data_IF_007696534205
#
_entry.id   IF_007696534205
#
_cell.length_a   1.000
_cell.length_b   1.000
_cell.length_c   1.000
_cell.angle_alpha   90.00
_cell.angle_beta   90.00
_cell.angle_gamma   90.00
#
_symmetry.space_group_name_H-M   'P 1'
#
loop_
_entity.id
_entity.type
_entity.pdbx_description
1 polymer ?
#
# COMPACT_ATOMS: atom_id res chain seq x y z
N UNK A 1 10.08 26.37 -17.43
CA UNK A 1 8.52 27.18 -17.66
C UNK A 1 8.00 28.08 -18.65
N UNK A 2 8.83 29.14 -19.61
CA UNK A 2 8.31 29.05 -20.79
C UNK A 2 8.09 28.00 -21.84
N UNK A 3 8.60 26.98 -22.12
CA UNK A 3 8.22 25.59 -22.73
C UNK A 3 7.13 24.84 -22.51
N UNK A 4 6.64 24.89 -21.22
CA UNK A 4 5.59 24.47 -20.86
C UNK A 4 4.25 24.76 -20.84
N UNK A 5 4.32 26.30 -20.77
CA UNK A 5 3.41 27.19 -20.90
C UNK A 5 2.83 27.54 -22.96
N UNK A 6 3.72 27.33 -23.08
CA UNK A 6 3.79 27.20 -25.22
C UNK A 6 3.08 25.80 -25.23
N UNK A 7 3.27 24.49 -24.32
CA UNK A 7 2.79 23.32 -24.92
C UNK A 7 1.26 22.89 -24.36
N UNK A 8 1.61 24.18 -23.01
CA UNK A 8 -0.29 24.09 -22.35
C UNK A 8 -1.28 24.90 -23.24
N UNK A 9 -0.55 26.23 -24.09
CA UNK A 9 -1.37 26.86 -24.98
C UNK A 9 -1.88 25.94 -26.52
N UNK A 10 -1.06 25.05 -26.42
CA UNK A 10 -0.96 24.33 -27.84
C UNK A 10 -1.92 23.53 -27.81
N UNK A 11 -2.08 22.87 -26.83
CA UNK A 11 -2.97 21.84 -26.37
C UNK A 11 -4.16 22.64 -26.05
N UNK A 12 -4.61 23.87 -25.92
CA UNK A 12 -5.96 24.07 -25.21
C UNK A 12 -6.32 24.72 -26.89
N UNK A 13 -5.55 24.95 -27.60
CA UNK A 13 -5.89 25.72 -29.18
C UNK A 13 -6.66 24.34 -29.83
N UNK A 14 -5.74 23.06 -29.55
CA UNK A 14 -5.93 22.21 -30.20
C UNK A 14 -7.24 21.44 -29.62
N UNK A 15 -7.67 21.46 -28.23
CA UNK A 15 -8.93 21.49 -27.73
C UNK A 15 -10.42 22.16 -28.14
N UNK A 16 -9.93 23.40 -28.35
CA UNK A 16 -10.89 24.42 -28.83
C UNK A 16 -11.12 24.23 -30.59
N UNK A 17 -10.37 23.64 -30.83
CA UNK A 17 -10.05 23.42 -32.13
C UNK A 17 -11.55 21.89 -32.49
N UNK A 18 -11.45 21.01 -31.90
CA UNK A 18 -12.21 19.78 -31.77
C UNK A 18 -13.88 20.23 -31.02
N UNK A 19 -13.57 21.27 -29.84
CA UNK A 19 -14.43 21.86 -29.89
C UNK A 19 -16.00 22.44 -31.07
N UNK A 20 -15.03 23.41 -31.71
CA UNK A 20 -15.38 23.99 -33.27
C UNK A 20 -15.71 23.01 -34.21
N UNK A 21 -15.33 22.12 -33.92
CA UNK A 21 -15.73 21.01 -35.02
C UNK A 21 -17.00 20.10 -34.08
N UNK A 22 -17.25 20.16 -32.99
CA UNK A 22 -18.19 19.12 -32.68
C UNK A 22 -19.66 20.69 -32.94
N UNK A 23 -19.28 22.33 -32.77
CA UNK A 23 -20.27 23.33 -32.10
C UNK A 23 -20.10 23.59 -33.88
N UNK A 24 -20.08 23.23 -35.23
CA UNK A 24 -20.42 23.54 -36.53
C UNK A 24 -19.80 25.43 -36.31
N UNK A 25 -19.12 25.85 -36.14
CA UNK A 25 -18.86 27.55 -35.41
C UNK A 25 -17.68 27.78 -36.29
N UNK A 26 -17.91 28.85 -37.37
CA UNK A 26 -16.41 29.26 -37.87
C UNK A 26 -15.50 30.04 -37.27
N UNK A 27 -15.59 30.32 -36.20
CA UNK A 27 -14.75 31.18 -35.53
C UNK A 27 -14.41 30.11 -33.92
N UNK A 28 -12.74 30.19 -33.83
CA UNK A 28 -12.40 29.68 -33.02
C UNK A 28 -12.02 30.65 -31.96
N UNK A 29 -12.72 30.67 -30.82
CA UNK A 29 -12.28 31.62 -29.46
C UNK A 29 -11.85 30.40 -28.51
N UNK A 30 -11.10 30.99 -27.40
CA UNK A 30 -10.03 29.94 -27.19
C UNK A 30 -10.62 30.09 -25.32
N UNK A 31 -11.43 29.49 -24.91
CA UNK A 31 -12.30 29.41 -23.43
C UNK A 31 -11.21 28.91 -22.10
N UNK A 32 -12.21 29.17 -21.15
CA UNK A 32 -11.89 28.37 -20.09
C UNK A 32 -11.59 27.23 -19.70
N UNK A 33 -12.66 26.15 -20.34
CA UNK A 33 -12.76 25.11 -20.98
C UNK A 33 -11.42 24.16 -21.14
N UNK A 34 -11.32 25.03 -22.86
CA UNK A 34 -10.10 24.67 -23.27
C UNK A 34 -9.07 24.49 -22.39
N UNK A 35 -8.49 25.60 -21.43
CA UNK A 35 -7.53 25.53 -20.78
C UNK A 35 -7.81 24.47 -19.39
N UNK A 36 -8.77 24.24 -18.79
CA UNK A 36 -9.27 22.99 -18.24
C UNK A 36 -8.74 21.72 -18.51
N UNK A 37 -9.64 21.60 -20.23
CA UNK A 37 -9.14 20.35 -20.95
C UNK A 37 -7.36 19.91 -21.03
N UNK A 38 -7.09 21.26 -21.08
CA UNK A 38 -5.44 21.21 -21.60
C UNK A 38 -4.86 20.64 -20.70
N UNK A 39 -4.98 20.99 -19.27
CA UNK A 39 -4.63 20.93 -17.98
C UNK A 39 -4.67 19.34 -18.01
N UNK A 40 -5.33 18.56 -17.76
CA UNK A 40 -6.18 16.82 -17.47
C UNK A 40 -5.00 16.26 -18.87
N UNK A 41 -3.77 15.63 -17.67
CA UNK A 41 -2.66 15.28 -18.35
C UNK A 41 -1.68 15.92 -18.74
N UNK A 42 -1.89 17.47 -18.30
CA UNK A 42 -0.33 17.55 -18.76
C UNK A 42 0.49 17.64 -17.47
N UNK A 43 1.98 17.31 -18.16
CA UNK A 43 2.75 16.86 -17.19
C UNK A 43 3.77 17.83 -17.05
N UNK A 44 4.67 18.84 -16.44
CA UNK A 44 5.43 20.32 -16.96
C UNK A 44 7.05 19.45 -16.96
N UNK A 45 7.72 20.05 -18.00
CA UNK A 45 8.90 19.11 -17.93
C UNK A 45 10.08 18.87 -16.96
N UNK A 46 9.46 19.69 -15.37
CA UNK A 46 10.34 19.83 -14.34
C UNK A 46 9.77 18.39 -13.67
N UNK A 47 8.27 17.84 -14.20
CA UNK A 47 7.61 16.84 -13.10
C UNK A 47 7.70 15.59 -14.36
N UNK A 48 8.21 15.60 -15.54
CA UNK A 48 8.77 14.46 -16.26
C UNK A 48 9.29 13.65 -15.93
N UNK A 49 9.28 12.25 -15.71
CA UNK A 49 10.19 11.26 -14.85
C UNK A 49 10.18 11.24 -13.35
N UNK A 50 9.65 12.30 -12.68
CA UNK A 50 8.76 12.32 -11.42
C UNK A 50 7.44 11.78 -10.62
N UNK A 51 7.69 10.32 -10.67
CA UNK A 51 6.46 9.52 -10.19
C UNK A 51 5.54 9.76 -8.83
N UNK A 52 5.09 11.33 -9.30
CA UNK A 52 4.20 11.72 -8.21
C UNK A 52 3.52 10.88 -7.89
N UNK A 53 3.26 10.58 -6.73
CA UNK A 53 1.88 9.70 -6.10
C UNK A 53 0.60 10.81 -5.83
N UNK A 54 -0.49 10.65 -6.12
CA UNK A 54 -1.75 11.37 -5.58
C UNK A 54 -1.92 10.41 -4.55
N UNK A 55 -1.77 10.94 -3.49
CA UNK A 55 -2.97 9.98 -2.27
C UNK A 55 -4.29 9.76 -2.44
N UNK A 56 -4.59 8.67 -2.91
CA UNK A 56 -5.48 8.20 -2.61
C UNK A 56 -6.79 8.50 -1.01
N UNK A 57 -5.84 8.61 0.05
CA UNK A 57 -6.42 8.37 0.95
C UNK A 57 -6.57 9.80 2.31
N UNK A 58 -7.66 9.85 2.32
CA UNK A 58 -8.12 11.26 3.10
C UNK A 58 -7.97 11.09 4.75
N UNK A 59 -8.13 12.28 5.36
CA UNK A 59 -7.88 12.04 6.80
C UNK A 59 -9.22 11.55 7.36
N UNK A 60 -10.48 11.29 6.92
CA UNK A 60 -11.62 10.51 7.28
C UNK A 60 -11.29 9.44 7.18
N UNK A 61 -10.07 8.55 6.22
CA UNK A 61 -10.23 7.22 6.36
C UNK A 61 -9.01 6.97 7.79
N UNK A 62 -8.43 7.85 8.57
CA UNK A 62 -7.39 7.30 9.39
C UNK A 62 -7.61 7.51 10.77
N UNK A 63 -8.34 6.77 11.96
CA UNK A 63 -8.55 6.67 12.95
C UNK A 63 -7.60 6.88 13.93
N UNK A 64 -7.66 7.65 15.08
CA UNK A 64 -6.64 8.09 15.95
C UNK A 64 -5.63 8.87 15.45
N UNK A 65 -4.34 8.53 16.45
CA UNK A 65 -3.30 9.12 16.14
C UNK A 65 -3.18 10.67 16.37
N UNK A 66 -4.01 11.24 16.94
CA UNK A 66 -4.76 12.73 17.03
C UNK A 66 -3.30 13.46 17.30
N UNK A 67 -2.76 13.27 18.08
CA UNK A 67 -1.14 13.85 18.30
C UNK A 67 -0.16 13.80 17.55
N UNK A 68 0.35 12.77 17.07
CA UNK A 68 0.89 12.27 15.93
C UNK A 68 0.75 13.29 14.43
N UNK A 69 -0.69 13.10 14.36
CA UNK A 69 -1.25 14.10 13.34
C UNK A 69 -1.27 15.55 13.39
N UNK A 70 -1.53 16.23 14.90
CA UNK A 70 -1.79 17.08 15.15
C UNK A 70 -0.02 18.01 14.99
N UNK A 71 0.99 17.37 15.08
CA UNK A 71 2.11 17.93 15.04
C UNK A 71 2.56 17.78 13.61
N UNK A 72 2.34 16.85 13.12
CA UNK A 72 2.80 16.05 11.55
C UNK A 72 1.75 18.06 10.77
N UNK A 73 0.41 18.24 11.09
CA UNK A 73 -0.66 19.00 10.26
C UNK A 73 0.62 20.70 10.59
N UNK A 74 0.73 21.08 12.05
CA UNK A 74 1.84 22.26 12.49
C UNK A 74 2.97 22.39 11.74
N UNK A 75 3.60 21.08 11.28
CA UNK A 75 5.14 21.04 10.55
C UNK A 75 4.99 21.25 9.15
N UNK A 76 4.00 21.09 8.66
CA UNK A 76 3.96 21.01 7.07
C UNK A 76 3.09 21.89 6.90
N UNK A 77 1.59 22.71 7.36
CA UNK A 77 0.45 23.13 7.09
C UNK A 77 0.92 24.91 7.24
N UNK A 78 1.24 24.78 8.59
CA UNK A 78 1.67 26.01 8.97
C UNK A 78 2.65 27.29 8.28
N UNK A 79 3.89 26.50 8.19
CA UNK A 79 4.92 27.37 7.17
C UNK A 79 4.35 27.74 5.79
N UNK A 80 3.40 27.08 4.83
CA UNK A 80 2.70 27.24 4.06
C UNK A 80 1.61 28.07 3.73
N UNK A 81 0.55 28.09 5.36
CA UNK A 81 -0.39 29.09 5.23
C UNK A 81 -0.10 30.05 6.05
N UNK A 82 0.97 30.23 6.56
CA UNK A 82 1.13 31.37 7.47
C UNK A 82 2.88 32.04 7.31
N UNK A 83 3.15 31.51 5.84
CA UNK A 83 3.66 32.04 5.82
C UNK A 83 4.43 33.25 5.78
N UNK A 84 3.94 34.43 5.69
CA UNK A 84 4.03 36.24 6.55
C UNK A 84 5.10 36.10 7.39
N UNK A 85 4.06 35.30 8.75
CA UNK A 85 4.71 35.39 9.91
C UNK A 85 5.76 34.51 10.52
N UNK A 86 6.43 33.70 9.71
CA UNK A 86 7.20 32.84 9.49
C UNK A 86 8.64 33.55 9.29
N UNK A 87 8.65 34.34 7.93
CA UNK A 87 9.30 35.16 7.43
C UNK A 87 9.98 36.33 8.12
N UNK A 88 8.98 36.78 9.55
CA UNK A 88 9.57 37.42 10.41
C UNK A 88 10.31 37.05 11.47
N UNK A 89 10.06 35.94 11.64
CA UNK A 89 10.49 35.00 12.69
C UNK A 89 11.74 34.69 12.27
N UNK A 90 13.40 34.69 12.73
CA UNK A 90 14.75 33.94 12.81
C UNK A 90 14.26 32.87 13.47
N UNK A 91 13.45 32.02 13.14
CA UNK A 91 12.80 30.27 13.10
C UNK A 91 13.34 29.46 12.37
N UNK A 92 14.53 28.79 12.32
CA UNK A 92 14.85 27.41 11.46
C UNK A 92 13.36 26.91 11.16
N UNK A 93 13.02 26.71 10.22
CA UNK A 93 12.01 25.77 10.00
C UNK A 93 12.21 24.15 9.92
N UNK A 94 11.56 23.43 10.55
CA UNK A 94 12.17 21.97 10.60
C UNK A 94 11.58 21.48 9.13
N UNK A 95 12.94 20.66 8.59
CA UNK A 95 12.66 20.04 7.18
C UNK A 95 12.43 19.03 7.28
N UNK A 96 12.91 17.95 8.79
CA UNK A 96 12.90 16.55 8.36
C UNK A 96 12.54 15.90 9.50
N UNK A 97 11.31 14.87 9.37
CA UNK A 97 10.54 14.39 10.63
C UNK A 97 10.72 12.68 10.53
N UNK A 98 10.34 12.17 11.37
CA UNK A 98 11.09 10.79 11.94
C UNK A 98 9.64 10.16 12.72
N UNK A 99 8.82 9.08 11.86
CA UNK A 99 7.96 8.70 12.52
C UNK A 99 8.44 6.91 12.80
N UNK A 100 8.17 6.81 14.04
CA UNK A 100 8.59 5.65 14.53
C UNK A 100 7.47 5.16 15.26
N UNK A 101 7.55 3.74 15.26
CA UNK A 101 6.85 2.64 16.00
C UNK A 101 6.16 1.33 15.56
N UNK A 102 5.31 0.83 16.02
CA UNK A 102 4.78 -0.33 16.24
C UNK A 102 4.37 -0.66 14.60
N UNK A 103 4.85 -1.86 14.09
CA UNK A 103 4.20 -2.25 12.69
C UNK A 103 2.75 -2.41 12.98
N UNK A 104 2.70 -2.29 11.48
CA UNK A 104 0.90 -2.36 11.21
C UNK A 104 0.14 -0.96 12.27
N UNK A 105 0.81 0.09 12.54
CA UNK A 105 0.34 1.08 13.03
C UNK A 105 -0.40 2.42 11.89
N UNK A 106 0.26 2.01 10.80
CA UNK A 106 -0.34 3.33 10.07
C UNK A 106 0.33 4.14 9.52
N UNK A 107 1.99 4.14 9.88
CA UNK A 107 2.88 4.77 9.54
C UNK A 107 2.62 6.04 8.29
N UNK A 108 2.84 4.46 7.21
CA UNK A 108 3.06 4.96 5.82
C UNK A 108 1.47 5.51 4.95
N UNK A 109 0.54 5.28 6.09
CA UNK A 109 -1.07 5.81 5.37
C UNK A 109 -1.13 7.35 6.52
N UNK A 110 -0.40 7.32 7.24
CA UNK A 110 -0.74 8.81 7.92
C UNK A 110 -0.01 9.56 7.21
N UNK A 111 1.25 9.38 6.32
CA UNK A 111 2.21 10.51 6.20
C UNK A 111 1.87 10.71 4.67
N UNK A 112 1.08 9.82 3.81
CA UNK A 112 0.42 9.92 2.65
C UNK A 112 -0.95 10.89 2.79
N UNK A 113 -1.78 10.25 3.97
CA UNK A 113 -2.70 11.17 4.13
C UNK A 113 -3.06 12.73 4.48
N UNK A 114 -1.20 13.42 5.02
CA UNK A 114 -1.07 14.36 5.50
C UNK A 114 -0.60 15.38 4.38
N UNK A 115 0.28 14.43 3.25
CA UNK A 115 0.49 14.92 2.62
C UNK A 115 -0.42 15.40 1.25
N UNK A 116 -1.35 14.67 1.28
CA UNK A 116 -2.87 14.98 0.42
C UNK A 116 -3.76 16.41 1.06
N UNK A 117 -3.49 16.27 2.46
CA UNK A 117 -4.74 17.08 2.69
C UNK A 117 -3.76 18.76 2.99
N UNK A 118 -2.25 18.70 2.89
CA UNK A 118 -1.50 19.90 2.75
C UNK A 118 -1.23 20.15 1.00
N UNK A 119 -1.48 19.57 0.21
CA UNK A 119 -1.69 19.53 -1.17
C UNK A 119 0.07 19.92 -1.61
N UNK A 120 0.49 19.22 -1.09
CA UNK A 120 1.88 18.79 -1.04
C UNK A 120 2.23 17.80 -2.26
N UNK A 121 3.21 17.96 -3.13
CA UNK A 121 3.41 16.64 -4.63
C UNK A 121 4.47 15.61 -3.03
N UNK A 122 4.21 14.62 -3.43
CA UNK A 122 4.38 13.44 -2.53
C UNK A 122 5.12 12.36 -3.31
N UNK A 123 6.21 12.26 -3.17
CA UNK A 123 6.88 11.05 -3.34
C UNK A 123 7.61 10.16 -2.04
N UNK A 124 6.90 8.91 -2.21
CA UNK A 124 7.20 7.58 -1.22
C UNK A 124 8.02 7.10 -2.44
N UNK A 125 9.48 6.33 -1.22
CA UNK A 125 9.82 5.87 -1.43
C UNK A 125 10.69 4.63 -0.69
N UNK A 126 10.27 3.30 -0.77
CA UNK A 126 11.15 2.05 0.18
C UNK A 126 12.42 1.92 -0.11
N UNK A 127 12.74 1.56 1.12
CA UNK A 127 14.35 1.75 1.49
C UNK A 127 14.90 0.85 1.11
N UNK A 128 14.43 -0.62 1.04
CA UNK A 128 14.92 -1.56 -0.21
C UNK A 128 15.15 -1.28 -1.81
N UNK A 129 14.36 -0.57 -2.09
CA UNK A 129 13.72 0.32 -3.41
C UNK A 129 15.35 0.64 -4.08
N UNK A 130 15.75 1.23 -2.99
CA UNK A 130 16.83 2.24 -3.10
C UNK A 130 18.45 1.64 -3.40
N UNK A 131 18.41 0.11 -2.61
CA UNK A 131 19.75 -0.42 -2.13
C UNK A 131 19.86 -1.69 -3.55
N UNK A 132 20.64 -0.92 -4.48
CA UNK A 132 21.45 -1.46 -5.43
C UNK A 132 22.62 -2.53 -5.35
N UNK A 133 22.98 -3.90 -5.64
CA UNK A 133 24.41 -4.39 -5.92
C UNK A 133 25.26 -3.88 -6.57
N UNK A 134 25.01 -3.09 -7.29
CA UNK A 134 25.83 -2.57 -8.10
C UNK A 134 26.56 -1.07 -7.36
N UNK A 135 27.42 -1.70 -7.40
CA UNK A 135 28.95 0.04 -6.51
C UNK A 135 28.53 1.23 -7.08
N UNK A 136 28.05 2.33 -6.61
CA UNK A 136 27.90 3.73 -6.86
C UNK A 136 26.56 4.32 -7.55
N UNK A 137 25.25 2.83 -7.63
CA UNK A 137 24.10 3.00 -7.99
C UNK A 137 23.06 3.48 -7.13
N UNK A 138 23.03 2.85 -6.17
CA UNK A 138 22.83 3.62 -4.94
C UNK A 138 22.89 4.96 -4.46
N UNK A 139 24.78 5.18 -4.37
CA UNK A 139 24.59 6.60 -3.94
C UNK A 139 24.10 7.56 -5.08
N UNK A 140 23.98 7.55 -6.46
CA UNK A 140 23.34 7.94 -7.34
C UNK A 140 22.23 7.98 -7.39
N UNK A 141 20.91 7.18 -7.31
CA UNK A 141 19.77 6.81 -7.26
C UNK A 141 19.27 8.05 -5.28
N UNK A 142 19.91 7.60 -4.40
CA UNK A 142 19.84 8.99 -3.38
C UNK A 142 19.43 10.32 -3.76
N UNK A 143 21.04 11.00 -4.71
CA UNK A 143 21.33 11.89 -5.44
C UNK A 143 19.99 12.61 -6.36
N UNK A 144 19.54 11.65 -7.50
CA UNK A 144 18.49 11.71 -8.31
C UNK A 144 16.78 11.72 -7.19
N UNK A 145 16.99 11.21 -6.45
CA UNK A 145 15.64 11.42 -5.66
C UNK A 145 15.56 13.10 -5.24
N UNK A 146 16.41 13.37 -4.42
CA UNK A 146 16.65 14.83 -3.74
C UNK A 146 16.41 16.12 -4.83
N UNK A 147 17.42 15.12 -6.33
CA UNK A 147 17.55 16.66 -7.22
C UNK A 147 15.95 16.86 -7.87
N UNK A 148 15.09 15.40 -8.24
CA UNK A 148 13.60 15.16 -8.46
C UNK A 148 12.72 15.98 -7.10
N UNK A 149 12.98 15.72 -5.89
CA UNK A 149 12.30 16.36 -5.08
C UNK A 149 12.03 18.29 -4.93
N UNK A 150 14.03 18.60 -5.39
CA UNK A 150 13.96 19.92 -5.38
C UNK A 150 12.86 20.13 -6.61
N UNK A 151 12.78 19.76 -7.69
CA UNK A 151 12.34 19.63 -9.26
C UNK A 151 10.62 20.43 -8.95
N UNK A 152 10.14 19.27 -7.43
CA UNK A 152 8.74 19.23 -7.50
C UNK A 152 7.98 20.32 -6.43
N UNK A 153 9.08 21.13 -5.61
CA UNK A 153 8.58 22.08 -4.67
C UNK A 153 7.31 22.83 -5.06
N UNK A 154 6.64 23.02 -4.12
CA UNK A 154 6.54 22.23 -2.34
C UNK A 154 6.53 20.50 -2.65
N UNK A 155 7.49 19.80 -1.69
CA UNK A 155 7.52 18.48 -1.56
C UNK A 155 7.49 17.64 -0.19
N UNK A 156 7.08 16.57 -0.13
CA UNK A 156 6.85 16.12 0.59
C UNK A 156 7.80 14.46 -0.08
N UNK A 157 8.97 14.04 0.68
CA UNK A 157 9.87 13.37 0.37
C UNK A 157 9.73 12.27 1.45
N UNK A 158 9.35 10.86 1.29
CA UNK A 158 8.78 10.02 2.25
C UNK A 158 9.50 8.79 1.61
N UNK A 159 10.28 8.58 3.40
CA UNK A 159 11.34 7.10 3.20
C UNK A 159 11.07 6.05 4.06
N UNK A 160 9.71 4.87 3.38
CA UNK A 160 9.77 3.84 3.94
C UNK A 160 10.47 3.34 4.41
N UNK A 161 10.49 2.19 5.39
CA UNK A 161 11.26 1.56 6.14
C UNK A 161 12.89 1.66 5.75
N UNK A 162 12.55 2.92 6.53
CA UNK A 162 13.88 3.71 6.27
C UNK A 162 15.53 3.06 7.23
N UNK A 163 15.48 2.13 7.92
CA UNK A 163 16.32 1.38 8.83
C UNK A 163 16.90 0.05 7.79
N UNK A 164 16.42 -0.24 6.72
CA UNK A 164 17.06 -0.81 5.70
C UNK A 164 18.34 -0.12 4.66
N UNK A 165 17.85 1.20 4.32
CA UNK A 165 18.60 2.61 4.10
C UNK A 165 19.67 2.81 4.78
N UNK A 166 19.54 2.46 6.08
CA UNK A 166 20.23 3.42 7.20
C UNK A 166 20.47 2.67 8.75
N UNK A 167 21.15 1.97 8.23
CA UNK A 167 21.75 0.78 9.35
C UNK A 167 23.14 1.82 10.27
N UNK A 168 23.22 1.10 11.45
CA UNK A 168 24.44 1.45 12.04
C UNK A 168 25.61 1.08 11.20
N UNK A 169 26.53 1.99 11.26
CA UNK A 169 27.73 1.97 10.98
C UNK A 169 28.58 0.41 11.14
N UNK A 170 29.16 0.19 9.98
CA UNK A 170 29.71 -1.41 10.40
C UNK A 170 28.95 -2.91 10.28
N UNK A 171 27.45 -2.26 10.03
CA UNK A 171 26.58 -3.37 10.12
C UNK A 171 27.02 -4.67 8.96
N UNK A 172 27.11 -3.77 7.67
CA UNK A 172 27.52 -4.22 6.88
C UNK A 172 29.23 -4.56 6.57
N UNK A 173 29.57 -5.93 5.96
CA UNK A 173 30.80 -6.16 5.41
C UNK A 173 31.36 -5.71 4.07
N UNK A 174 30.25 -5.18 3.36
CA UNK A 174 30.31 -4.19 1.84
C UNK A 174 30.89 -2.98 2.03
N UNK A 175 30.45 -2.31 3.09
CA UNK A 175 30.37 -0.94 3.02
C UNK A 175 29.71 0.10 2.04
N UNK A 176 28.86 -0.72 1.31
CA UNK A 176 28.01 -0.01 0.29
C UNK A 176 26.87 0.73 0.92
N UNK A 177 26.19 0.99 2.08
CA UNK A 177 24.95 0.53 3.06
C UNK A 177 25.83 2.24 3.93
N UNK A 178 27.38 1.93 4.40
CA UNK A 178 27.86 2.97 4.74
C UNK A 178 28.36 4.39 3.89
N UNK A 179 28.24 4.05 2.50
CA UNK A 179 28.14 5.19 1.82
C UNK A 179 26.97 5.66 1.61
N UNK A 180 26.38 5.21 1.33
CA UNK A 180 24.42 5.13 0.79
C UNK A 180 24.07 6.31 2.14
N UNK A 181 24.43 5.95 3.11
CA UNK A 181 24.42 6.53 4.68
C UNK A 181 24.72 8.27 4.44
N UNK A 182 26.58 8.58 3.91
CA UNK A 182 26.92 9.14 4.01
C UNK A 182 26.89 9.99 3.06
N UNK A 183 26.37 9.77 1.70
CA UNK A 183 25.02 10.29 0.63
C UNK A 183 24.00 11.09 0.78
N UNK A 184 23.17 10.38 2.00
CA UNK A 184 22.22 10.92 2.78
C UNK A 184 22.24 11.96 3.85
N UNK A 185 23.25 11.67 4.64
CA UNK A 185 23.36 13.01 4.91
C UNK A 185 23.89 13.88 4.91
N UNK A 186 25.23 13.79 3.63
CA UNK A 186 25.49 15.04 2.60
C UNK A 186 24.43 15.65 1.71
N UNK A 187 23.32 15.01 1.39
CA UNK A 187 22.24 15.34 0.82
C UNK A 187 21.13 15.87 1.82
N UNK A 188 20.91 15.52 3.03
CA UNK A 188 19.95 15.93 4.28
C UNK A 188 20.92 17.26 4.46
N UNK A 189 21.96 17.63 4.39
CA UNK A 189 22.50 18.95 5.13
C UNK A 189 22.37 19.86 3.91
N UNK A 190 22.88 19.86 2.97
CA UNK A 190 22.24 20.48 1.76
C UNK A 190 21.00 20.95 1.24
N UNK A 191 20.14 19.92 1.97
CA UNK A 191 18.30 19.93 1.84
C UNK A 191 18.34 21.18 2.93
N UNK A 192 18.42 21.51 4.00
CA UNK A 192 18.53 22.56 4.90
C UNK A 192 18.46 23.69 4.14
N UNK A 193 19.44 24.16 2.91
CA UNK A 193 19.13 25.35 2.34
C UNK A 193 18.22 25.26 1.31
N UNK A 194 17.34 24.26 1.04
CA UNK A 194 16.31 23.82 -0.08
C UNK A 194 14.80 24.07 0.50
N UNK A 195 14.66 25.26 0.14
CA UNK A 195 13.54 25.61 0.71
C UNK A 195 12.07 25.14 0.13
N UNK A 196 11.25 24.37 1.07
CA UNK A 196 10.36 23.51 0.67
C UNK A 196 10.38 22.34 -0.39
N UNK A 197 11.37 21.76 0.35
CA UNK A 197 11.49 20.15 0.65
C UNK A 197 11.31 19.91 1.97
N UNK A 198 10.25 18.66 2.67
CA UNK A 198 10.35 18.16 3.70
C UNK A 198 10.48 16.65 3.62
N UNK A 199 11.09 16.55 4.23
CA UNK A 199 11.40 14.93 4.74
C UNK A 199 10.98 13.96 5.41
N UNK A 200 10.35 13.06 5.59
CA UNK A 200 9.95 12.21 6.28
C UNK A 200 10.55 11.13 6.30
N UNK A 201 10.29 10.50 7.11
CA UNK A 201 10.79 8.96 7.70
C UNK A 201 10.17 7.81 7.92
N UNK A 202 9.96 6.71 8.00
CA UNK A 202 9.60 6.13 8.58
C UNK A 202 10.18 4.61 8.75
N UNK A 203 9.78 3.86 10.55
CA UNK A 203 10.88 3.02 10.72
C UNK A 203 9.73 2.22 11.71
N UNK A 204 10.29 0.76 11.99
CA UNK A 204 10.16 -0.15 13.10
C UNK A 204 10.60 -0.30 14.13
N UNK A 205 11.95 -0.03 13.66
CA UNK A 205 13.27 -0.24 14.40
C UNK A 205 14.16 0.60 14.59
N UNK A 206 13.83 2.02 15.34
CA UNK A 206 14.71 2.53 15.29
C UNK A 206 16.18 2.66 16.10
N UNK A 207 16.50 1.42 16.75
CA UNK A 207 17.79 1.51 17.26
C UNK A 207 18.46 0.63 15.96
N UNK A 208 18.19 0.28 15.25
CA UNK A 208 19.29 0.42 13.61
C UNK A 208 19.87 1.59 12.87
N UNK A 209 18.85 2.80 13.24
CA UNK A 209 19.24 3.39 12.66
C UNK A 209 20.63 5.00 12.90
N UNK A 210 21.51 4.93 12.16
CA UNK A 210 22.43 5.83 12.55
C UNK A 210 22.46 7.05 13.64
N UNK A 211 22.87 7.41 14.70
CA UNK A 211 22.68 8.43 15.08
C UNK A 211 22.55 9.66 14.11
N UNK A 212 23.62 9.53 13.59
CA UNK A 212 23.87 10.57 12.84
C UNK A 212 23.14 11.62 12.26
N UNK A 213 21.88 11.05 11.60
CA UNK A 213 20.83 11.11 10.86
C UNK A 213 19.78 12.01 11.96
N UNK A 214 20.00 11.30 12.81
CA UNK A 214 18.79 11.87 14.20
C UNK A 214 19.66 13.96 14.36
N UNK A 215 20.58 13.57 14.05
CA UNK A 215 20.87 15.27 14.88
C UNK A 215 20.23 16.31 14.44
N UNK A 216 20.09 17.68 14.49
CA UNK A 216 19.56 18.91 14.52
C UNK A 216 20.00 19.19 13.05
N UNK A 217 18.66 19.68 12.58
CA UNK A 217 19.12 19.80 10.94
C UNK A 217 18.40 19.29 10.05
N UNK A 218 18.00 17.69 10.60
CA UNK A 218 18.62 16.39 9.52
C UNK A 218 17.10 16.12 10.38
N UNK A 219 16.19 14.78 10.57
CA UNK A 219 15.68 14.63 11.20
C UNK A 219 15.12 14.75 12.89
N UNK A 220 15.11 16.21 12.61
CA UNK A 220 14.77 17.05 13.88
C UNK A 220 13.86 16.15 14.86
N UNK A 221 12.62 15.86 14.37
CA UNK A 221 11.75 15.71 15.28
C UNK A 221 11.45 14.18 15.03
N UNK A 222 11.39 13.28 16.39
CA UNK A 222 10.85 11.61 15.90
C UNK A 222 9.53 12.32 16.81
N UNK A 223 8.37 11.18 15.92
CA UNK A 223 7.07 11.18 16.79
C UNK A 223 6.37 9.19 16.93
N UNK A 224 6.33 8.85 17.79
CA UNK A 224 5.64 8.03 18.08
C UNK A 224 4.76 7.24 17.65
N UNK A 225 4.47 6.51 17.11
CA UNK A 225 3.14 5.60 16.19
C UNK A 225 3.09 4.83 17.80
N UNK A 226 2.46 4.69 18.71
CA UNK A 226 2.64 3.71 19.96
C UNK A 226 0.96 3.09 19.20
N UNK A 227 0.47 1.67 19.62
CA UNK A 227 -0.48 1.22 19.80
C UNK A 227 -1.81 1.72 20.00
N UNK A 228 -2.63 1.64 19.47
CA UNK A 228 -3.74 2.32 19.66
C UNK A 228 -4.58 2.40 20.57
N UNK A 229 -5.01 3.32 21.47
CA UNK A 229 -5.58 3.17 22.98
C UNK A 229 -7.12 2.78 22.51
N UNK A 230 -7.62 3.00 23.44
CA UNK A 230 -9.30 2.00 23.31
C UNK A 230 -10.10 2.97 22.88
N UNK A 231 -10.03 4.28 22.74
CA UNK A 231 -10.73 5.33 22.12
C UNK A 231 -9.88 5.62 20.58
N UNK A 232 -8.72 5.34 20.18
CA UNK A 232 -8.39 5.13 18.70
C UNK A 232 -8.94 4.31 18.33
N UNK A 233 -9.03 2.97 19.10
CA UNK A 233 -9.47 1.54 18.63
C UNK A 233 -10.90 1.88 17.65
N UNK A 234 -11.93 2.62 18.74
CA UNK A 234 -13.00 2.62 18.36
C UNK A 234 -13.18 3.61 16.77
N UNK A 235 -12.65 4.58 16.80
CA UNK A 235 -12.23 5.40 15.73
C UNK A 235 -11.88 4.99 14.48
N UNK A 236 -10.75 4.14 14.64
CA UNK A 236 -10.26 3.30 13.34
C UNK A 236 -11.24 1.93 12.77
N UNK A 237 -12.13 1.25 13.77
CA UNK A 237 -13.53 0.65 13.25
C UNK A 237 -14.28 1.55 12.81
N UNK A 238 -14.49 2.82 13.18
CA UNK A 238 -15.78 3.73 12.85
C UNK A 238 -15.09 4.29 11.34
N UNK A 239 -13.89 4.22 11.11
CA UNK A 239 -13.46 4.93 9.63
C UNK A 239 -13.44 3.48 8.39
N UNK A 240 -12.74 1.95 9.08
CA UNK A 240 -13.06 1.13 8.56
C UNK A 240 -14.15 0.97 8.18
N UNK A 241 -15.33 1.20 9.07
CA UNK A 241 -16.85 0.73 9.24
C UNK A 241 -17.28 1.73 7.89
N UNK A 242 -16.96 3.13 7.83
CA UNK A 242 -17.39 3.87 6.42
C UNK A 242 -17.51 3.65 5.14
N UNK A 243 -16.41 2.52 4.72
CA UNK A 243 -16.31 2.10 3.88
C UNK A 243 -17.43 1.05 3.79
N UNK A 244 -17.56 0.17 4.58
CA UNK A 244 -18.70 -0.84 4.65
C UNK A 244 -19.97 -0.91 5.19
N UNK A 245 -20.88 -1.77 4.76
CA UNK A 245 -22.37 -1.90 5.14
C UNK A 245 -22.18 -2.73 6.50
N UNK A 246 -22.46 -1.92 7.40
CA UNK A 246 -22.46 -2.78 9.03
C UNK A 246 -23.56 -2.31 9.15
N UNK A 247 -24.50 -3.30 10.14
CA UNK A 247 -25.97 -3.61 10.62
C UNK A 247 -25.50 -2.36 11.64
N UNK A 248 -27.27 -1.91 11.96
CA UNK A 248 -27.12 -1.01 13.03
C UNK A 248 -26.85 -1.31 14.38
N UNK A 249 -26.94 -3.19 14.18
CA UNK A 249 -26.28 -3.29 15.65
C UNK A 249 -25.21 -3.44 15.94
N UNK A 250 -24.15 -3.21 15.18
CA UNK A 250 -22.62 -3.49 15.12
C UNK A 250 -22.42 -1.57 15.41
N UNK A 251 -23.18 -1.07 14.85
CA UNK A 251 -22.35 0.86 14.73
C UNK A 251 -22.84 0.76 16.40
N UNK A 252 -24.52 1.06 16.50
CA UNK A 252 -24.93 1.70 18.06
C UNK A 252 -25.68 0.40 18.84
N UNK A 253 -25.33 -0.85 18.53
CA UNK A 253 -26.07 -1.85 19.28
C UNK A 253 -26.60 -1.89 21.08
N UNK A 254 -27.46 -2.66 21.45
CA UNK A 254 -27.31 -2.68 23.01
C UNK A 254 -26.29 -2.82 23.65
N UNK A 255 -25.58 -3.68 23.46
CA UNK A 255 -24.27 -4.30 23.69
C UNK A 255 -23.07 -3.63 23.39
N UNK A 256 -23.38 -2.11 23.26
CA UNK A 256 -22.14 -1.15 23.14
C UNK A 256 -21.76 -1.32 21.86
N UNK A 257 -21.92 -2.23 20.54
CA UNK A 257 -21.44 -2.01 19.41
C UNK A 257 -20.03 -2.31 19.43
N UNK A 258 -19.71 -0.72 18.48
CA UNK A 258 -18.29 -0.77 18.46
C UNK A 258 -17.02 -0.73 19.91
N UNK A 259 -17.91 -0.20 20.98
CA UNK A 259 -17.27 -0.05 22.12
C UNK A 259 -16.80 -1.35 22.89
N UNK A 260 -17.50 -2.65 22.65
CA UNK A 260 -17.25 -4.06 23.03
C UNK A 260 -16.74 -4.38 22.16
N UNK A 261 -16.48 -4.52 20.55
CA UNK A 261 -14.92 -4.98 20.01
C UNK A 261 -14.11 -3.93 20.28
N UNK A 262 -13.73 -2.78 20.62
CA UNK A 262 -12.53 -1.96 21.35
C UNK A 262 -12.31 -2.53 22.40
N UNK A 263 -13.42 -3.34 23.04
CA UNK A 263 -12.68 -3.75 24.66
C UNK A 263 -12.22 -5.22 24.53
N UNK A 264 -12.56 -5.98 23.32
CA UNK A 264 -12.05 -7.25 23.13
C UNK A 264 -10.59 -7.64 22.13
N UNK A 265 -10.07 -6.33 21.78
CA UNK A 265 -9.15 -6.06 20.60
C UNK A 265 -7.77 -5.34 21.49
N UNK A 266 -7.73 -5.60 22.82
CA UNK A 266 -6.97 -5.11 23.38
C UNK A 266 -5.09 -5.86 22.96
N UNK A 267 -4.50 -4.67 22.54
CA UNK A 267 -3.33 -5.13 21.74
C UNK A 267 -3.10 -5.23 20.37
N UNK A 268 -4.22 -4.95 19.45
CA UNK A 268 -4.70 -5.41 18.46
C UNK A 268 -3.74 -4.21 17.37
N UNK A 269 -2.77 -4.24 16.59
CA UNK A 269 -2.21 -3.01 15.76
C UNK A 269 -3.42 -2.43 15.12
N UNK A 270 -2.98 -1.28 14.17
CA UNK A 270 -4.26 -0.88 13.31
C UNK A 270 -4.20 -1.76 12.25
N UNK A 271 -3.54 -2.52 11.23
CA UNK A 271 -3.73 -3.33 10.61
C UNK A 271 -4.42 -4.90 11.48
N UNK A 272 -4.01 -5.55 12.50
CA UNK A 272 -4.91 -6.35 13.19
C UNK A 272 -6.20 -6.30 12.82
N UNK A 273 -6.84 -4.64 13.54
CA UNK A 273 -8.10 -4.49 13.16
C UNK A 273 -8.72 -4.71 12.25
N UNK A 274 -7.98 -3.95 10.71
CA UNK A 274 -8.28 -4.05 9.57
C UNK A 274 -8.68 -5.77 9.14
N UNK A 275 -7.63 -6.54 9.36
CA UNK A 275 -7.62 -7.85 9.44
C UNK A 275 -8.96 -8.51 9.72
N UNK A 276 -9.55 -8.20 11.09
CA UNK A 276 -10.66 -8.43 11.94
C UNK A 276 -12.01 -7.96 11.26
N UNK A 277 -12.33 -6.89 10.58
CA UNK A 277 -13.09 -6.28 9.55
C UNK A 277 -13.49 -6.99 8.36
N UNK A 278 -12.21 -7.03 7.85
CA UNK A 278 -11.87 -7.84 6.65
C UNK A 278 -12.18 -9.31 6.66
N UNK A 279 -11.91 -10.23 7.78
CA UNK A 279 -12.52 -11.63 8.50
C UNK A 279 -14.24 -11.33 8.24
N UNK A 280 -14.67 -10.44 9.19
CA UNK A 280 -16.01 -10.35 9.42
C UNK A 280 -16.63 -10.36 7.96
N UNK A 281 -16.30 -9.04 6.89
CA UNK A 281 -16.40 -9.20 5.48
C UNK A 281 -16.80 -10.70 4.85
N UNK A 282 -15.61 -11.57 5.33
CA UNK A 282 -15.35 -13.04 4.52
C UNK A 282 -16.33 -13.91 5.14
N UNK A 283 -16.60 -13.52 6.35
CA UNK A 283 -17.85 -14.33 7.03
C UNK A 283 -19.06 -14.06 6.69
N UNK A 284 -19.46 -12.74 6.10
CA UNK A 284 -20.92 -12.14 5.73
C UNK A 284 -20.79 -12.63 4.49
N UNK A 285 -19.85 -13.01 3.48
CA UNK A 285 -20.20 -13.61 1.81
C UNK A 285 -20.44 -15.03 2.35
N UNK A 286 -19.43 -15.81 2.97
CA UNK A 286 -19.76 -17.27 3.04
C UNK A 286 -20.92 -17.44 3.81
N UNK A 287 -22.10 -16.47 4.46
CA UNK A 287 -22.98 -16.88 4.96
C UNK A 287 -24.52 -16.38 3.60
N UNK A 288 -23.34 -15.49 3.16
CA UNK A 288 -24.51 -15.16 1.65
C UNK A 288 -24.48 -15.97 0.66
N UNK A 289 -23.78 -16.93 0.49
CA UNK A 289 -23.13 -17.76 -0.74
C UNK A 289 -23.55 -19.49 -0.12
N UNK A 290 -23.36 -19.47 1.55
CA UNK A 290 -23.67 -20.75 1.69
C UNK A 290 -25.11 -20.86 2.29
N UNK A 291 -26.25 -20.56 1.86
CA UNK A 291 -27.27 -20.21 2.22
C UNK A 291 -27.67 -20.77 0.54
N UNK A 292 -27.22 -20.53 -0.65
CA UNK A 292 -27.33 -21.24 -2.25
C UNK A 292 -27.06 -23.04 -2.03
N UNK A 293 -26.35 -23.28 -1.07
CA UNK A 293 -25.82 -24.62 -1.14
C UNK A 293 -26.66 -25.66 -0.32
N UNK A 294 -27.69 -25.03 0.61
CA UNK A 294 -28.63 -26.15 1.87
C UNK A 294 -30.23 -26.20 1.43
N UNK A 295 -30.37 -25.47 -0.04
CA UNK A 295 -32.10 -25.97 -0.75
C UNK A 295 -32.27 -27.20 -1.29
N UNK A 296 -30.95 -27.67 -1.64
CA UNK A 296 -31.00 -28.53 -2.36
C UNK A 296 -30.92 -30.50 -1.99
N UNK A 297 -30.88 -30.63 -0.96
CA UNK A 297 -30.34 -31.63 -0.04
C UNK A 297 -30.69 -32.00 1.12
N UNK A 298 -32.19 -32.27 1.05
CA UNK A 298 -33.38 -32.79 2.32
C UNK A 298 -33.93 -33.63 1.46
N UNK A 299 -33.46 -34.77 0.88
CA UNK A 299 -34.49 -35.96 1.38
C UNK A 299 -33.75 -36.99 -0.33
N UNK A 300 -33.05 -38.02 0.45
CA UNK A 300 -33.66 -39.36 0.28
C UNK A 300 -31.72 -40.33 1.50
N UNK A 301 -32.12 -40.01 2.30
CA UNK A 301 -31.66 -41.71 3.23
C UNK A 301 -32.03 -42.55 2.61
N UNK A 302 -31.81 -43.29 2.04
CA UNK A 302 -31.76 -44.74 1.99
C UNK A 302 -30.23 -45.60 1.31
N UNK A 303 -29.88 -46.77 2.21
CA UNK A 303 -28.56 -47.17 2.17
C UNK A 303 -28.03 -47.79 1.13
N UNK A 304 -27.18 -48.07 0.26
CA UNK A 304 -26.83 -49.02 -0.18
C UNK A 304 -24.91 -49.18 -0.21
N UNK A 305 -24.08 -50.17 0.35
CA UNK A 305 -22.84 -50.18 0.24
C UNK A 305 -22.26 -50.26 -1.35
N UNK A 306 -21.23 -49.73 -1.22
CA UNK A 306 -20.03 -49.66 -2.26
C UNK A 306 -19.01 -50.58 -2.89
N UNK A 307 -19.69 -51.36 -3.56
CA UNK A 307 -18.60 -52.83 -4.23
C UNK A 307 -17.72 -52.21 -5.43
N UNK A 308 -16.25 -52.42 -4.85
CA UNK A 308 -15.26 -52.18 -5.75
C UNK A 308 -15.51 -52.78 -7.33
N UNK A 309 -14.96 -52.20 -8.05
CA UNK A 309 -14.29 -52.62 -8.96
C UNK A 309 -13.50 -51.65 -10.57
N UNK A 310 -12.07 -51.75 -10.74
CA UNK A 310 -11.18 -50.48 -10.85
C UNK A 310 -11.50 -50.15 -12.20
N UNK A 311 -10.95 -49.26 -13.17
CA UNK A 311 -10.26 -49.04 -14.08
C UNK A 311 -10.77 -48.08 -15.16
N UNK A 312 -9.93 -46.60 -15.21
CA UNK A 312 -9.56 -45.86 -16.32
C UNK A 312 -8.25 -44.82 -15.77
N UNK A 313 -7.39 -44.89 -16.19
CA UNK A 313 -6.40 -44.00 -15.53
C UNK A 313 -6.34 -42.63 -16.07
N UNK A 314 -6.38 -41.87 -14.80
CA UNK A 314 -6.50 -40.08 -15.50
C UNK A 314 -4.96 -39.65 -15.53
N UNK A 315 -4.70 -38.64 -16.59
CA UNK A 315 -3.45 -38.79 -17.12
C UNK A 315 -3.02 -37.58 -16.04
N UNK A 316 -1.95 -37.73 -15.43
CA UNK A 316 -1.30 -36.39 -14.36
C UNK A 316 -0.11 -35.61 -15.57
N UNK A 317 -0.17 -34.52 -15.92
CA UNK A 317 0.15 -34.44 -16.56
C UNK A 317 1.90 -33.50 -15.75
N UNK A 318 2.99 -33.91 -15.27
CA UNK A 318 3.78 -33.67 -14.39
C UNK A 318 4.58 -32.40 -14.83
N UNK A 319 4.32 -31.30 -14.39
CA UNK A 319 5.77 -30.10 -14.80
C UNK A 319 6.78 -30.27 -14.20
N UNK A 320 8.15 -30.82 -14.68
CA UNK A 320 9.35 -30.26 -14.12
C UNK A 320 9.87 -29.18 -14.40
N UNK A 321 10.33 -28.43 -14.04
CA UNK A 321 10.99 -27.17 -14.31
C UNK A 321 12.50 -27.02 -13.33
N UNK A 322 13.49 -26.86 -14.37
CA UNK A 322 14.69 -26.74 -13.96
C UNK A 322 16.26 -28.12 -14.66
N UNK A 323 16.93 -27.26 -15.24
CA UNK A 323 18.12 -27.29 -15.61
C UNK A 323 18.21 -28.44 -16.72
N UNK A 324 18.28 -27.61 -17.58
CA UNK A 324 18.96 -28.34 -19.11
C UNK A 324 19.02 -27.39 -20.15
N UNK A 325 18.91 -25.84 -20.37
CA UNK A 325 18.55 -24.93 -21.15
C UNK A 325 19.73 -24.48 -21.95
N UNK A 326 21.05 -24.86 -21.55
CA UNK A 326 22.10 -24.39 -22.14
C UNK A 326 23.36 -25.24 -23.21
N UNK A 327 22.60 -26.77 -23.00
CA UNK A 327 23.27 -27.34 -23.81
C UNK A 327 22.40 -27.47 -25.70
N UNK A 328 21.14 -27.45 -25.72
CA UNK A 328 20.56 -27.35 -26.68
C UNK A 328 20.80 -25.96 -27.73
N UNK A 329 20.74 -25.21 -27.02
CA UNK A 329 20.69 -23.63 -28.09
C UNK A 329 21.99 -23.65 -28.90
N UNK A 330 23.21 -24.12 -28.70
CA UNK A 330 24.76 -24.33 -29.66
C UNK A 330 24.04 -25.07 -31.05
N UNK A 331 23.56 -26.40 -31.10
CA UNK A 331 23.43 -26.90 -32.03
C UNK A 331 21.84 -26.66 -33.06
N UNK A 332 21.59 -26.25 -32.67
CA UNK A 332 19.54 -25.55 -33.17
C UNK A 332 20.54 -24.49 -34.59
N UNK A 333 21.34 -23.73 -34.37
CA UNK A 333 21.39 -22.86 -35.13
C UNK A 333 22.25 -23.42 -36.50
N UNK A 334 22.99 -24.34 -36.51
CA UNK A 334 23.11 -25.16 -37.69
C UNK A 334 22.38 -25.64 -39.27
N UNK A 335 21.08 -26.15 -38.93
CA UNK A 335 19.92 -26.55 -39.05
C UNK A 335 18.62 -25.53 -39.89
N UNK A 336 18.79 -24.42 -39.66
CA UNK A 336 17.68 -23.75 -40.26
C UNK A 336 17.18 -23.82 -41.62
N UNK A 337 16.62 -24.47 -42.08
CA UNK A 337 16.16 -24.73 -43.87
C UNK A 337 14.63 -25.81 -43.61
N UNK A 338 14.37 -26.96 -43.17
CA UNK A 338 13.36 -27.27 -43.36
C UNK A 338 12.08 -27.55 -42.48
N UNK A 339 11.88 -26.80 -41.14
CA UNK A 339 10.68 -27.60 -40.56
C UNK A 339 9.55 -26.17 -39.99
N UNK A 340 9.80 -24.96 -40.81
CA UNK A 340 8.52 -24.16 -40.89
C UNK A 340 7.35 -24.64 -41.43
N UNK A 341 7.61 -25.05 -42.23
CA UNK A 341 5.49 -25.64 -42.45
C UNK A 341 4.94 -26.64 -41.81
N UNK A 342 5.95 -27.57 -41.23
CA UNK A 342 5.19 -28.49 -40.22
C UNK A 342 5.03 -27.78 -38.90
N UNK A 343 5.82 -26.77 -38.36
CA UNK A 343 5.14 -25.95 -37.25
C UNK A 343 4.00 -25.28 -37.78
N UNK A 344 3.74 -24.57 -38.90
CA UNK A 344 2.62 -23.84 -39.08
C UNK A 344 1.21 -24.55 -39.13
N UNK A 345 1.62 -26.03 -40.00
CA UNK A 345 0.59 -27.11 -40.00
C UNK A 345 -0.08 -27.42 -38.11
N UNK A 346 0.66 -27.61 -37.38
CA UNK A 346 0.34 -28.01 -36.03
C UNK A 346 -0.36 -26.74 -35.27
N UNK A 347 0.60 -25.72 -35.52
CA UNK A 347 -0.42 -24.39 -35.12
C UNK A 347 -1.49 -24.03 -35.51
N UNK A 348 -1.86 -24.29 -36.94
CA UNK A 348 -3.33 -24.27 -37.81
C UNK A 348 -4.29 -25.22 -36.95
N UNK A 349 -3.72 -26.66 -36.89
CA UNK A 349 -4.42 -27.53 -36.50
C UNK A 349 -4.90 -27.46 -35.24
N UNK A 350 -3.98 -26.72 -33.97
CA UNK A 350 -4.41 -26.51 -32.52
C UNK A 350 -5.36 -25.02 -32.56
N UNK A 351 -5.63 -24.38 -33.56
CA UNK A 351 -6.35 -22.96 -33.44
C UNK A 351 -7.72 -23.51 -33.92
N UNK A 352 -7.69 -24.11 -34.82
CA UNK A 352 -9.07 -25.27 -35.83
C UNK A 352 -9.72 -26.41 -34.71
N UNK A 353 -8.68 -26.47 -33.65
CA UNK A 353 -9.77 -27.43 -32.26
C UNK A 353 -9.96 -26.23 -31.74
N UNK A 354 -9.72 -25.60 -30.81
CA UNK A 354 -10.08 -24.23 -30.13
C UNK A 354 -11.30 -23.55 -30.43
N UNK A 355 -11.31 -23.34 -32.05
CA UNK A 355 -12.26 -22.90 -32.37
C UNK A 355 -13.65 -23.98 -32.31
N UNK A 356 -13.47 -25.19 -32.65
CA UNK A 356 -14.42 -26.03 -32.69
C UNK A 356 -14.52 -26.51 -31.14
N UNK A 357 -14.06 -26.36 -29.87
CA UNK A 357 -14.50 -26.12 -28.82
C UNK A 357 -15.35 -25.39 -28.22
N UNK A 358 -15.00 -23.99 -28.66
CA UNK A 358 -15.77 -22.88 -28.00
C UNK A 358 -17.14 -22.67 -29.02
N UNK A 359 -17.26 -23.30 -30.17
CA UNK A 359 -18.27 -23.65 -31.16
C UNK A 359 -19.17 -24.42 -30.51
N UNK A 360 -18.59 -25.45 -29.91
CA UNK A 360 -19.05 -26.48 -28.78
C UNK A 360 -19.78 -25.67 -27.70
N UNK A 361 -18.94 -25.59 -26.92
CA UNK A 361 -19.34 -24.85 -25.73
C UNK A 361 -20.44 -23.75 -26.15
N UNK A 362 -20.63 -22.88 -26.93
CA UNK A 362 -21.31 -22.12 -27.36
C UNK A 362 -22.53 -22.89 -27.69
N UNK A 363 -22.83 -23.89 -28.37
CA UNK A 363 -23.55 -24.77 -28.50
C UNK A 363 -24.97 -25.59 -27.35
N UNK A 364 -23.33 -25.79 -26.28
CA UNK A 364 -24.02 -26.11 -24.98
C UNK A 364 -24.65 -24.90 -24.12
N UNK A 365 -24.31 -23.97 -24.33
CA UNK A 365 -24.78 -22.86 -23.43
C UNK A 365 -26.45 -22.41 -24.00
N UNK A 366 -26.28 -23.03 -25.00
CA UNK A 366 -27.59 -22.03 -26.26
C UNK A 366 -28.56 -23.63 -25.68
N UNK A 367 -27.66 -24.29 -25.52
CA UNK A 367 -29.06 -25.62 -25.55
C UNK A 367 -29.52 -26.05 -24.13
N UNK A 368 -28.71 -25.38 -23.13
CA UNK A 368 -28.97 -24.94 -21.63
C UNK A 368 -29.90 -23.83 -21.46
N UNK A 369 -29.51 -22.88 -22.60
CA UNK A 369 -31.24 -21.87 -22.55
C UNK A 369 -32.39 -22.16 -23.43
N UNK A 370 -32.23 -23.29 -24.49
CA UNK A 370 -33.49 -24.12 -24.82
C UNK A 370 -34.73 -24.54 -23.99
N UNK A 371 -33.96 -25.13 -23.08
CA UNK A 371 -34.52 -26.68 -22.04
C UNK A 371 -35.14 -26.39 -21.11
N UNK A 372 -35.06 -24.35 -20.36
CA UNK A 372 -35.92 -24.05 -19.59
C UNK A 372 -37.08 -23.14 -19.91
N UNK A 373 -37.57 -23.50 -21.20
CA UNK A 373 -38.58 -22.93 -21.90
C UNK A 373 -40.23 -23.09 -21.84
N UNK A 374 -40.35 -24.17 -21.46
CA UNK A 374 -41.56 -25.04 -21.16
C UNK A 374 -41.93 -25.67 -19.77
N UNK A 375 -42.07 -24.55 -18.90
CA UNK A 375 -43.34 -24.59 -17.86
C UNK A 375 -42.93 -23.53 -16.51
N UNK A 376 -43.38 -22.69 -17.06
CA UNK A 376 -44.42 -21.28 -15.73
C UNK A 376 -44.02 -20.41 -16.61
N UNK A 377 -45.79 -19.82 -17.08
CA UNK A 377 -46.63 -18.82 -17.31
C UNK A 377 -46.87 -18.22 -15.61
N UNK A 378 -46.52 -16.98 -15.85
CA UNK A 378 -46.76 -15.87 -14.50
C UNK A 378 -45.39 -15.70 -13.89
N UNK A 379 -44.71 -15.25 -14.16
CA UNK A 379 -43.86 -14.65 -12.26
C UNK A 379 -43.08 -13.39 -13.29
N UNK A 380 -43.17 -12.62 -12.84
CA UNK A 380 -41.80 -11.43 -13.66
C UNK A 380 -40.53 -11.88 -13.76
N UNK A 381 -39.75 -11.27 -14.02
CA UNK A 381 -38.22 -11.69 -14.45
C UNK A 381 -37.77 -11.16 -12.93
N UNK A 382 -37.90 -11.90 -11.59
CA UNK A 382 -36.98 -11.58 -10.76
C UNK A 382 -35.84 -11.20 -11.26
N UNK A 383 -35.75 -9.89 -10.83
CA UNK A 383 -33.89 -9.43 -11.13
C UNK A 383 -33.72 -10.12 -9.89
N UNK A 384 -32.23 -10.60 -10.08
CA UNK A 384 -31.50 -11.10 -9.05
C UNK A 384 -30.89 -10.32 -8.14
N UNK A 385 -32.06 -9.77 -7.26
CA UNK A 385 -31.62 -8.77 -6.33
C UNK A 385 -30.13 -9.26 -5.97
N UNK A 386 -28.98 -8.56 -6.32
CA UNK A 386 -27.65 -8.65 -5.35
C UNK A 386 -27.79 -8.62 -4.22
N UNK A 387 -28.09 -9.38 -3.63
CA UNK A 387 -27.98 -9.68 -1.65
C UNK A 387 -27.03 -9.08 -1.45
N UNK A 388 -27.46 -7.71 -0.91
CA UNK A 388 -26.22 -6.68 -0.01
C UNK A 388 -25.89 -7.51 0.80
N UNK A 389 -24.16 -7.75 0.76
CA UNK A 389 -23.74 -8.20 1.87
C UNK A 389 -23.72 -6.84 3.15
N UNK A 390 -24.65 -7.84 4.46
CA UNK A 390 -24.61 -7.10 5.59
C UNK A 390 -23.64 -7.17 6.47
N UNK A 391 -22.66 -6.97 7.52
CA UNK A 391 -22.09 -7.54 8.35
C UNK A 391 -22.86 -7.41 9.57
N UNK A 392 -23.54 -8.96 10.13
CA UNK A 392 -24.33 -8.17 11.74
C UNK A 392 -22.96 -8.55 12.61
N UNK A 393 -23.48 -8.62 14.12
CA UNK A 393 -22.81 -8.79 14.72
C UNK A 393 -22.33 -10.38 15.16
N UNK A 394 -22.97 -11.35 14.61
CA UNK A 394 -22.65 -12.56 14.22
C UNK A 394 -21.04 -13.29 13.66
N UNK A 395 -20.98 -11.88 12.90
CA UNK A 395 -19.84 -12.47 11.67
C UNK A 395 -18.43 -11.95 12.43
N UNK A 396 -18.45 -10.98 13.13
CA UNK A 396 -17.90 -10.56 14.12
C UNK A 396 -17.40 -10.62 15.18
N UNK A 397 -18.49 -11.91 15.40
CA UNK A 397 -18.12 -12.86 16.88
C UNK A 397 -16.83 -13.77 16.25
N UNK A 398 -17.25 -14.51 15.43
CA UNK A 398 -16.80 -15.44 14.65
C UNK A 398 -14.94 -15.67 14.48
N UNK A 399 -15.29 -14.19 14.07
CA UNK A 399 -14.01 -13.26 13.33
C UNK A 399 -12.95 -12.72 14.16
N UNK A 400 -13.37 -12.61 15.68
CA UNK A 400 -12.66 -12.50 16.65
C UNK A 400 -12.07 -13.56 17.33
N UNK A 401 -12.85 -15.15 17.11
CA UNK A 401 -12.63 -16.22 17.23
C UNK A 401 -11.52 -16.67 16.58
N UNK A 402 -11.55 -16.42 15.02
CA UNK A 402 -10.20 -16.29 14.03
C UNK A 402 -9.19 -15.79 14.44
N UNK A 403 -8.99 -14.19 14.35
CA UNK A 403 -8.22 -13.01 14.83
C UNK A 403 -6.93 -13.01 15.43
N UNK A 404 -5.90 -13.49 15.37
CA UNK A 404 -5.00 -13.01 16.49
C UNK A 404 -3.89 -11.68 16.38
N UNK A 405 -3.80 -11.05 17.38
CA UNK A 405 -2.80 -10.11 17.41
C UNK A 405 -1.61 -10.64 16.64
N UNK A 406 -1.30 -9.40 15.64
CA UNK A 406 0.27 -10.15 15.24
C UNK A 406 1.38 -9.63 15.95
N UNK A 407 1.31 -8.90 17.22
CA UNK A 407 2.61 -8.62 17.83
C UNK A 407 2.28 -9.47 19.19
N UNK A 408 3.24 -10.28 19.78
CA UNK A 408 2.83 -11.10 20.87
C UNK A 408 3.78 -10.03 22.19
N UNK A 409 2.86 -10.88 23.16
CA UNK A 409 2.78 -10.00 24.28
C UNK A 409 4.78 -9.69 24.50
N UNK A 410 5.51 -10.82 24.87
CA UNK A 410 6.85 -10.23 24.63
C UNK A 410 7.52 -9.41 23.62
N UNK A 411 7.19 -9.65 22.42
CA UNK A 411 7.65 -9.16 21.37
C UNK A 411 7.02 -7.36 21.84
N UNK A 412 6.41 -7.23 22.23
CA UNK A 412 5.43 -5.73 22.43
C UNK A 412 6.24 -5.14 23.62
N UNK A 413 6.68 -6.06 24.93
CA UNK A 413 7.67 -5.37 25.75
C UNK A 413 8.92 -5.51 25.98
N UNK A 414 9.19 -5.96 24.57
CA UNK A 414 11.02 -6.14 23.94
C UNK A 414 10.83 -4.50 23.07
N UNK A 415 9.80 -4.29 22.54
CA UNK A 415 9.94 -2.78 21.29
C UNK A 415 9.71 -1.97 22.06
N UNK A 416 8.87 -1.61 23.41
CA UNK A 416 8.31 -0.93 24.32
C UNK A 416 9.56 -0.34 25.27
N UNK A 417 10.74 -1.48 25.07
CA UNK A 417 11.91 -1.05 25.96
C UNK A 417 12.79 -0.16 25.19
N UNK A 418 12.87 -0.67 23.70
CA UNK A 418 13.59 -0.44 22.81
C UNK A 418 12.88 1.38 22.49
N UNK A 419 11.60 1.83 22.13
CA UNK A 419 11.12 2.72 22.33
C UNK A 419 11.46 3.34 23.25
N UNK A 420 11.49 3.11 24.39
CA UNK A 420 11.79 4.22 25.27
C UNK A 420 13.36 4.22 25.65
N UNK A 421 14.15 3.22 25.49
CA UNK A 421 15.62 3.76 25.31
C UNK A 421 16.23 4.52 24.58
N UNK A 422 15.25 4.51 22.82
CA UNK A 422 15.25 5.54 22.27
C UNK A 422 15.17 7.32 22.69
N UNK A 423 13.73 6.82 23.02
CA UNK A 423 13.51 8.50 23.78
C UNK A 423 14.17 8.83 24.83
N UNK A 424 14.37 7.78 26.10
CA UNK A 424 15.19 8.63 27.26
C UNK A 424 16.78 8.59 26.83
N UNK A 425 17.24 7.97 26.55
CA UNK A 425 18.57 8.18 25.53
C UNK A 425 18.80 9.26 24.91
N UNK A 426 18.21 9.69 24.16
CA UNK A 426 18.15 11.41 23.34
C UNK A 426 17.79 12.39 24.48
N UNK A 427 17.52 12.50 25.85
CA UNK A 427 17.52 13.41 26.63
C UNK A 427 18.66 13.29 27.70
N UNK A 428 19.59 12.15 27.53
CA UNK A 428 21.13 12.05 28.34
C UNK A 428 20.64 11.44 29.55
N UNK A 429 19.42 10.98 29.96
CA UNK A 429 19.09 10.90 31.45
C UNK A 429 19.40 9.13 31.24
N UNK A 430 20.69 8.78 31.54
CA UNK A 430 21.13 7.80 31.41
C UNK A 430 20.81 6.83 32.85
N UNK A 431 20.30 5.78 32.46
CA UNK A 431 20.12 4.85 34.23
C UNK A 431 21.51 4.80 34.77
N UNK A 432 21.30 5.19 36.11
CA UNK A 432 22.43 5.65 36.94
C UNK A 432 23.57 3.92 36.76
N UNK A 433 24.21 3.73 36.36
CA UNK A 433 24.92 2.67 35.61
C UNK A 433 25.09 1.19 36.97
N UNK A 434 23.98 0.82 37.45
CA UNK A 434 24.01 -0.20 37.49
C UNK A 434 24.22 -1.42 36.83
N UNK A 435 25.08 -2.29 36.42
CA UNK A 435 25.20 -3.27 35.72
C UNK A 435 24.12 -4.37 35.87
N UNK A 436 24.07 -4.68 34.81
CA UNK A 436 23.28 -5.69 34.93
C UNK A 436 22.87 -6.89 35.48
N UNK A 437 21.84 -6.98 36.73
CA UNK A 437 21.67 -8.17 37.80
C UNK A 437 21.52 -9.37 37.07
N UNK A 438 22.12 -9.66 35.58
CA UNK A 438 22.26 -11.35 35.28
C UNK A 438 23.54 -11.84 35.91
N UNK A 439 23.06 -12.90 36.60
CA UNK A 439 23.80 -13.17 37.66
C UNK A 439 24.65 -14.25 36.36
N UNK A 440 25.96 -14.11 35.75
CA UNK A 440 26.73 -14.69 35.08
C UNK A 440 27.42 -13.96 33.90
N UNK A 441 27.61 -12.80 33.47
CA UNK A 441 28.20 -12.05 32.70
C UNK A 441 29.64 -11.73 33.34
N UNK A 442 30.22 -12.27 32.90
CA UNK A 442 31.95 -11.74 33.01
C UNK A 442 32.34 -10.87 32.51
N UNK A 443 32.23 -9.80 33.10
CA UNK A 443 33.16 -8.40 32.27
C UNK A 443 34.56 -8.49 32.66
N UNK A 444 35.23 -9.32 31.77
CA UNK A 444 36.26 -9.11 31.55
C UNK A 444 36.75 -7.83 30.82
N UNK A 445 37.25 -6.85 31.67
CA UNK A 445 37.96 -5.40 31.44
C UNK A 445 39.60 -5.67 31.01
N UNK A 446 40.11 -5.65 30.19
CA UNK A 446 41.34 -5.47 29.74
C UNK A 446 41.34 -3.86 28.37
#
# INVERSE_FOLDING_TARGET
MPGDLVLLVSRARNDALIRSVSETSSTIQLGKVDFQSALKGFTPASLRNVTLQTSTTTFDSIGGLHETRKILLETLQYPTTYAPIFAQCPLRLRSGLLLYGYPGCGKTMLASAVAGECGLNFISVKGPEILNKYIGASEKSVRDLFDRAEAARPCVLFFDEFDSIAPKRGHDSTGVTDRVVNQLLTQMDGAEGLSGVYVLAATSRPDLIDPALLRPGRLDKSLICDLPTYDDRIDILRALGKKLKLSNEVIDGPEGGLREIAHRTEGYSGADLQALVSNAQLEAIHDVLGDQDHSSKANNKRAAKPTVSPTSAKSFIQFRYGEAENEAEVEARATAGSNRSKALAEQTAITAKLDALKLAKKKQKLAQRGDLGKDKADGEPEEKEHKEVMIGWKHIVKALEGTRASISKDERGRLEKIYREFVVGRNGEMPNGQGPTEVGGRSSLM
#
